data_IF_244209727432
#
_entry.id   IF_244209727432
#
_cell.length_a   1.000
_cell.length_b   1.000
_cell.length_c   1.000
_cell.angle_alpha   90.00
_cell.angle_beta   90.00
_cell.angle_gamma   90.00
#
_symmetry.space_group_name_H-M   'P 1'
#
loop_
_entity.id
_entity.type
_entity.pdbx_description
1 polymer ?
#
# COMPACT_ATOMS: atom_id res chain seq x y z
N UNK A 1 -26.52 6.38 1.40
CA UNK A 1 -26.75 5.65 0.08
C UNK A 1 -27.70 4.47 0.83
N UNK A 2 -26.97 3.61 1.95
CA UNK A 2 -27.77 2.44 2.54
C UNK A 2 -29.15 2.11 2.36
N UNK A 3 -29.72 3.43 2.53
CA UNK A 3 -31.68 3.35 2.54
C UNK A 3 -32.31 3.79 1.42
N UNK A 4 -31.48 3.62 0.13
CA UNK A 4 -32.34 3.48 -1.02
C UNK A 4 -32.79 2.22 -1.37
N UNK A 5 -33.87 2.40 -2.71
CA UNK A 5 -34.18 0.81 -3.24
C UNK A 5 -32.94 0.92 -4.41
N UNK A 6 -33.11 -0.51 -4.36
CA UNK A 6 -31.59 -1.15 -5.53
C UNK A 6 -31.26 -0.29 -6.55
N UNK A 7 -32.46 0.02 -7.68
CA UNK A 7 -32.25 0.88 -8.94
C UNK A 7 -31.44 2.14 -8.76
N UNK A 8 -32.68 2.94 -7.75
CA UNK A 8 -31.84 4.63 -7.48
C UNK A 8 -30.46 4.64 -7.22
N UNK A 9 -30.07 3.70 -5.87
CA UNK A 9 -28.63 2.78 -5.09
C UNK A 9 -27.39 3.10 -6.15
N UNK A 10 -28.45 1.69 -7.49
CA UNK A 10 -27.13 1.04 -8.39
C UNK A 10 -26.57 2.57 -9.24
N UNK A 11 -28.00 2.99 -9.80
CA UNK A 11 -27.60 4.82 -10.53
C UNK A 11 -27.06 5.43 -9.86
N UNK A 12 -27.19 6.00 -8.39
CA UNK A 12 -26.24 6.83 -7.85
C UNK A 12 -24.67 6.44 -7.60
N UNK A 13 -24.29 5.23 -7.12
CA UNK A 13 -23.22 4.28 -7.17
C UNK A 13 -22.30 4.84 -8.30
N UNK A 14 -23.38 4.31 -9.69
CA UNK A 14 -22.53 4.53 -11.19
C UNK A 14 -21.78 6.28 -11.88
N UNK A 15 -22.98 6.89 -10.94
CA UNK A 15 -23.01 8.52 -11.50
C UNK A 15 -22.04 8.88 -10.65
N UNK A 16 -21.87 8.64 -9.61
CA UNK A 16 -20.72 9.02 -8.38
C UNK A 16 -19.12 8.43 -9.46
N UNK A 17 -18.99 7.08 -9.28
CA UNK A 17 -17.81 6.42 -10.30
C UNK A 17 -17.56 7.14 -11.18
N UNK A 18 -18.29 7.32 -11.88
CA UNK A 18 -18.04 7.86 -13.38
C UNK A 18 -17.78 9.35 -13.20
N UNK A 19 -18.36 10.17 -12.16
CA UNK A 19 -17.79 11.68 -12.11
C UNK A 19 -16.72 11.61 -11.54
N UNK A 20 -15.85 10.67 -10.18
CA UNK A 20 -15.09 10.72 -10.01
C UNK A 20 -14.02 10.39 -10.68
N UNK A 21 -14.07 9.71 -11.16
CA UNK A 21 -13.11 9.09 -12.34
C UNK A 21 -12.99 10.12 -13.40
N UNK A 22 -13.85 10.79 -13.88
CA UNK A 22 -13.60 11.78 -14.96
C UNK A 22 -13.08 13.06 -14.22
N UNK A 23 -13.37 13.32 -13.19
CA UNK A 23 -12.49 14.66 -12.31
C UNK A 23 -10.72 13.84 -12.11
N UNK A 24 -10.47 12.64 -11.91
CA UNK A 24 -9.27 12.66 -11.06
C UNK A 24 -8.63 12.09 -12.94
N UNK A 25 -9.25 11.87 -13.95
CA UNK A 25 -8.67 11.85 -14.90
C UNK A 25 -8.14 13.45 -15.43
N UNK A 26 -9.46 14.18 -15.86
CA UNK A 26 -9.02 15.33 -16.01
C UNK A 26 -7.97 16.47 -15.20
N UNK A 27 -7.62 16.00 -13.32
CA UNK A 27 -6.95 16.62 -13.28
C UNK A 27 -5.46 15.75 -12.77
N UNK A 28 -5.37 14.50 -12.92
CA UNK A 28 -4.13 14.10 -12.93
C UNK A 28 -2.80 14.71 -13.37
N UNK A 29 -3.05 14.99 -14.99
CA UNK A 29 -2.13 15.61 -15.64
C UNK A 29 -1.35 17.38 -14.92
N UNK A 30 -2.66 18.17 -14.74
CA UNK A 30 -2.29 19.16 -14.72
C UNK A 30 -1.61 19.20 -12.96
N UNK A 31 -2.13 18.12 -12.12
CA UNK A 31 -1.88 18.51 -10.83
C UNK A 31 -0.18 17.74 -10.63
N UNK A 32 0.24 16.71 -11.91
CA UNK A 32 1.88 16.08 -12.20
C UNK A 32 2.45 17.66 -12.15
N UNK A 33 2.01 18.36 -13.13
CA UNK A 33 2.98 19.00 -13.99
C UNK A 33 2.85 20.28 -12.62
N UNK A 34 1.42 20.43 -12.26
CA UNK A 34 1.71 21.56 -11.25
C UNK A 34 3.19 21.87 -9.63
N UNK A 35 2.90 20.12 -9.72
CA UNK A 35 3.87 19.92 -8.98
C UNK A 35 5.46 20.23 -9.54
N UNK A 36 5.76 19.86 -10.42
CA UNK A 36 7.07 20.02 -11.02
C UNK A 36 7.32 21.62 -10.91
N UNK A 37 6.05 22.28 -11.41
CA UNK A 37 6.20 24.09 -11.64
C UNK A 37 6.33 24.13 -10.01
N UNK A 38 6.13 23.81 -9.36
CA UNK A 38 6.13 24.13 -7.93
C UNK A 38 7.48 24.35 -7.31
N UNK A 39 8.69 22.65 -7.78
CA UNK A 39 10.09 22.48 -7.45
C UNK A 39 10.55 23.60 -7.89
N UNK A 40 10.54 24.12 -9.48
CA UNK A 40 11.29 25.10 -10.00
C UNK A 40 11.44 26.21 -9.33
N UNK A 41 10.02 26.79 -9.40
CA UNK A 41 10.08 27.74 -8.28
C UNK A 41 10.59 27.75 -6.97
N UNK A 42 10.40 26.96 -6.14
CA UNK A 42 10.41 26.82 -4.73
C UNK A 42 11.83 26.71 -4.53
N UNK A 43 12.89 25.90 -5.83
CA UNK A 43 14.32 25.17 -5.81
C UNK A 43 13.71 23.58 -4.95
N UNK A 44 12.85 22.94 -4.73
CA UNK A 44 12.54 21.83 -4.22
C UNK A 44 12.61 21.15 -5.10
N UNK A 45 13.36 19.63 -5.06
CA UNK A 45 13.79 18.66 -6.06
C UNK A 45 12.40 17.86 -6.51
N UNK A 46 12.62 18.20 -7.86
CA UNK A 46 10.91 17.44 -8.48
C UNK A 46 10.97 16.00 -7.83
N UNK A 47 12.01 15.01 -7.82
CA UNK A 47 11.82 13.47 -7.54
C UNK A 47 11.48 13.77 -5.81
N UNK A 48 11.40 14.84 -4.75
CA UNK A 48 11.22 15.03 -3.34
C UNK A 48 9.31 15.07 -3.49
N UNK A 49 9.14 15.88 -4.20
CA UNK A 49 7.66 16.74 -4.78
C UNK A 49 7.16 15.15 -5.12
N UNK A 50 7.03 14.44 -6.12
CA UNK A 50 6.60 13.34 -7.38
C UNK A 50 6.65 11.66 -5.76
N UNK A 51 7.90 11.69 -5.58
CA UNK A 51 7.53 11.00 -4.37
C UNK A 51 7.44 11.01 -3.23
N UNK A 52 7.17 12.37 -2.68
CA UNK A 52 6.50 12.12 -1.41
C UNK A 52 5.44 13.01 -0.93
N UNK A 53 5.33 14.64 -2.16
CA UNK A 53 3.78 15.67 -1.67
C UNK A 53 3.20 14.76 -2.72
N UNK A 54 2.97 13.95 -3.58
CA UNK A 54 2.24 13.72 -4.35
C UNK A 54 1.17 12.39 -4.01
N UNK A 55 2.09 11.28 -3.26
CA UNK A 55 1.59 10.17 -2.33
C UNK A 55 1.18 11.11 -1.38
N UNK A 56 1.62 11.74 -0.49
CA UNK A 56 0.97 12.23 0.79
C UNK A 56 -0.63 12.87 0.33
N UNK A 57 -0.69 13.84 -0.83
CA UNK A 57 -1.40 14.67 -0.84
C UNK A 57 -3.02 13.17 -1.55
N UNK A 58 -2.46 12.50 -2.07
CA UNK A 58 -3.65 10.75 -3.38
C UNK A 58 -3.88 10.38 -2.02
N UNK A 59 -3.02 9.80 -1.11
CA UNK A 59 -3.04 8.92 0.00
C UNK A 59 -4.16 9.73 1.27
N UNK A 60 -3.62 10.98 1.69
CA UNK A 60 -4.35 11.55 2.81
C UNK A 60 -5.91 11.14 2.92
N UNK A 61 -6.84 11.04 2.18
CA UNK A 61 -7.83 11.35 1.94
C UNK A 61 -7.95 9.71 2.73
N UNK A 62 -7.38 8.35 2.57
CA UNK A 62 -7.80 7.78 2.82
C UNK A 62 -6.57 6.95 3.92
N UNK A 63 -5.84 7.61 4.43
CA UNK A 63 -5.18 7.51 6.01
C UNK A 63 -6.53 8.85 6.66
N UNK A 64 -6.78 9.41 6.41
CA UNK A 64 -8.14 10.14 7.19
C UNK A 64 -8.92 9.17 7.52
N UNK A 65 -9.84 8.28 6.70
CA UNK A 65 -10.69 7.41 6.43
C UNK A 65 -10.56 6.24 7.47
N UNK A 66 -9.09 5.66 7.15
CA UNK A 66 -8.87 4.79 8.26
C UNK A 66 -8.57 4.98 9.99
N UNK A 67 -7.98 6.09 10.11
CA UNK A 67 -7.53 6.98 11.00
C UNK A 67 -8.95 7.21 12.28
N UNK A 68 -10.15 7.68 11.41
CA UNK A 68 -11.71 7.39 11.76
C UNK A 68 -12.00 7.00 12.08
N UNK A 69 -11.97 5.55 11.60
CA UNK A 69 -12.47 3.98 11.92
C UNK A 69 -11.72 3.86 13.00
N UNK A 70 -10.39 3.95 13.25
CA UNK A 70 -9.68 3.44 14.77
C UNK A 70 -10.11 4.28 15.43
N UNK A 71 -10.36 5.72 15.71
CA UNK A 71 -10.77 6.61 16.63
C UNK A 71 -12.62 5.97 16.80
N UNK A 72 -13.16 5.68 15.85
CA UNK A 72 -14.48 4.83 16.34
C UNK A 72 -14.55 3.60 16.86
N UNK A 73 -12.95 3.33 17.30
CA UNK A 73 -12.92 2.05 18.09
C UNK A 73 -13.37 0.82 16.97
N UNK A 74 -12.64 1.12 15.64
CA UNK A 74 -13.22 -0.09 14.65
C UNK A 74 -11.30 -0.44 14.15
N UNK A 75 -10.56 -0.16 14.83
CA UNK A 75 -9.17 0.11 14.37
C UNK A 75 -9.06 -1.49 13.31
N UNK A 76 -9.12 -2.67 13.46
CA UNK A 76 -9.50 -3.71 12.58
C UNK A 76 -9.68 -3.26 10.93
N UNK A 77 -10.99 -2.52 11.00
CA UNK A 77 -11.69 -2.57 9.98
C UNK A 77 -10.88 -1.26 9.37
N UNK A 78 -9.94 -0.37 9.97
CA UNK A 78 -9.64 0.83 9.27
C UNK A 78 -7.53 -0.10 8.58
N UNK A 79 -7.55 -0.81 9.67
CA UNK A 79 -6.06 -1.81 9.16
C UNK A 79 -6.38 -2.55 7.53
N UNK A 80 -7.15 -3.29 7.81
CA UNK A 80 -7.81 -4.06 6.85
C UNK A 80 -8.08 -3.02 5.56
N UNK A 81 -8.27 -1.60 5.98
CA UNK A 81 -8.46 -1.15 4.79
C UNK A 81 -7.11 -0.57 3.85
N UNK A 82 -6.46 -0.25 4.61
CA UNK A 82 -4.50 0.00 4.43
C UNK A 82 -3.91 -0.57 4.15
N UNK A 83 -4.32 -2.19 4.52
CA UNK A 83 -3.42 -3.62 4.18
C UNK A 83 -3.58 -3.60 2.86
N UNK A 84 -4.72 -3.71 2.35
CA UNK A 84 -5.82 -4.08 1.00
C UNK A 84 -5.25 -3.14 0.42
N UNK A 85 -5.20 -1.46 0.42
CA UNK A 85 -4.88 -0.60 -0.16
C UNK A 85 -3.58 -0.63 -0.67
N UNK A 86 -2.20 -1.08 0.27
CA UNK A 86 -0.74 -1.29 -0.16
C UNK A 86 -0.89 -2.81 -0.93
N UNK A 87 -1.66 -3.84 -0.49
CA UNK A 87 -1.16 -5.22 -1.33
C UNK A 87 -2.29 -4.26 -3.19
N UNK A 88 -3.01 -3.51 -2.69
CA UNK A 88 -3.43 -3.23 -4.37
C UNK A 88 -2.11 -2.84 -4.95
N UNK A 89 -2.00 -1.42 -4.57
CA UNK A 89 -0.59 -0.17 -4.87
C UNK A 89 0.95 -1.27 -5.17
N UNK A 90 0.97 -2.12 -4.21
CA UNK A 90 2.20 -3.65 -4.74
C UNK A 90 1.91 -4.28 -6.04
N UNK A 91 0.95 -4.46 -6.16
CA UNK A 91 0.17 -5.85 -7.49
C UNK A 91 -0.12 -4.68 -8.20
N UNK A 92 -1.34 -4.27 -8.29
CA UNK A 92 -1.98 -3.88 -9.60
C UNK A 92 -1.43 -2.30 -10.32
N UNK A 93 -0.76 -1.59 -9.61
CA UNK A 93 -0.23 -0.26 -10.20
C UNK A 93 1.13 -0.32 -10.40
N UNK A 94 1.90 -1.58 -9.58
CA UNK A 94 3.13 -1.85 -10.04
C UNK A 94 3.34 -2.75 -10.89
N UNK A 95 2.23 -3.84 -11.40
CA UNK A 95 2.02 -4.35 -12.84
C UNK A 95 1.39 -3.38 -13.70
N UNK A 96 0.67 -2.51 -13.54
CA UNK A 96 -0.08 -1.23 -14.72
C UNK A 96 1.02 -0.18 -15.13
N UNK A 97 2.14 -0.01 -14.74
CA UNK A 97 3.10 0.93 -14.85
C UNK A 97 3.85 0.87 -16.40
N UNK A 98 4.70 -0.84 -16.32
CA UNK A 98 4.65 -1.06 -17.86
C UNK A 98 3.75 -0.94 -18.84
N UNK A 99 2.81 -1.31 -18.16
CA UNK A 99 2.03 -1.72 -19.61
C UNK A 99 1.09 -0.08 -19.95
N UNK A 100 1.07 0.93 -19.28
CA UNK A 100 1.08 2.22 -19.53
C UNK A 100 1.98 2.85 -20.33
N UNK A 101 3.14 2.49 -20.07
CA UNK A 101 4.43 3.08 -20.67
C UNK A 101 4.60 2.75 -22.21
N UNK A 102 4.17 0.58 -22.26
CA UNK A 102 4.24 0.45 -23.64
C UNK A 102 3.05 1.10 -24.50
N UNK A 103 1.98 1.12 -23.86
CA UNK A 103 0.99 1.80 -24.79
C UNK A 103 1.24 3.62 -25.22
N UNK A 104 1.79 4.01 -24.02
CA UNK A 104 1.64 5.37 -24.69
C UNK A 104 3.39 5.52 -25.57
N UNK A 105 4.23 4.71 -25.53
CA UNK A 105 5.35 4.66 -25.88
C UNK A 105 5.41 4.27 -28.12
N UNK A 106 3.85 3.79 -28.27
CA UNK A 106 3.47 3.00 -29.21
C UNK A 106 4.41 2.03 -30.11
N UNK A 107 5.42 1.60 -28.93
CA UNK A 107 6.21 0.32 -29.59
C UNK A 107 5.81 -1.15 -28.96
N UNK A 108 5.18 -1.66 -29.40
CA UNK A 108 4.94 -3.06 -28.97
C UNK A 108 6.32 -4.01 -29.37
N UNK A 109 6.89 -3.36 -27.87
CA UNK A 109 8.59 -4.57 -28.14
C UNK A 109 7.99 -5.36 -26.83
N UNK A 110 8.11 -6.94 -27.32
CA UNK A 110 8.47 -7.95 -26.08
C UNK A 110 9.60 -7.56 -25.23
N UNK A 111 10.20 -6.81 -25.83
CA UNK A 111 12.02 -6.99 -25.16
C UNK A 111 12.08 -5.30 -24.58
N UNK A 112 11.04 -4.92 -24.74
CA UNK A 112 11.03 -2.76 -24.16
C UNK A 112 10.46 -3.58 -23.33
N UNK A 113 10.52 -2.40 -21.95
CA UNK A 113 10.55 -2.47 -20.55
C UNK A 113 10.45 -1.09 -20.00
N UNK A 114 9.73 -1.05 -18.86
CA UNK A 114 9.86 0.43 -18.50
C UNK A 114 11.39 0.32 -17.37
N UNK A 115 11.88 1.29 -18.25
CA UNK A 115 13.23 1.48 -18.17
C UNK A 115 13.72 2.32 -16.61
N UNK A 116 14.51 0.93 -16.10
CA UNK A 116 14.79 1.86 -14.66
C UNK A 116 16.61 1.90 -14.31
N UNK A 117 16.75 2.97 -14.31
CA UNK A 117 18.25 3.72 -13.73
C UNK A 117 18.36 2.81 -12.38
N UNK A 118 19.53 3.04 -12.49
CA UNK A 118 20.09 2.20 -10.87
C UNK A 118 19.62 2.84 -9.64
N UNK A 119 19.14 4.45 -9.43
CA UNK A 119 18.53 4.86 -8.47
C UNK A 119 16.88 4.19 -8.14
N UNK A 120 16.01 4.02 -9.40
CA UNK A 120 14.79 3.58 -9.09
C UNK A 120 14.64 1.71 -9.05
N UNK A 121 16.04 1.42 -9.48
CA UNK A 121 16.45 -0.38 -8.88
C UNK A 121 16.65 -0.42 -7.55
N UNK A 122 17.16 0.55 -6.90
CA UNK A 122 17.47 1.11 -5.49
C UNK A 122 16.13 1.51 -4.73
N UNK A 123 15.52 2.67 -4.97
CA UNK A 123 14.04 2.79 -4.34
C UNK A 123 13.26 1.89 -4.38
N UNK A 124 12.67 0.70 -5.59
CA UNK A 124 12.44 -0.36 -5.41
C UNK A 124 12.78 -1.49 -4.60
N UNK A 125 13.73 -1.81 -4.57
CA UNK A 125 14.66 -2.52 -3.56
C UNK A 125 14.14 -2.43 -2.03
N UNK A 126 14.57 -0.67 -1.93
CA UNK A 126 14.43 -0.84 -0.49
C UNK A 126 13.01 -0.29 -0.53
N UNK A 127 11.87 -0.35 -0.74
CA UNK A 127 10.38 -0.29 -0.41
C UNK A 127 10.09 -2.02 -0.51
N UNK A 128 10.60 -2.78 -1.25
CA UNK A 128 10.36 -4.40 -1.15
C UNK A 128 11.10 -4.63 0.29
N UNK A 129 12.02 -4.27 0.69
CA UNK A 129 12.97 -4.89 1.84
C UNK A 129 11.81 -4.41 2.85
N UNK A 130 11.32 -3.03 2.83
CA UNK A 130 10.48 -2.34 4.22
C UNK A 130 9.47 -3.62 4.27
N UNK A 131 8.40 -3.58 2.57
CA UNK A 131 7.27 -4.45 2.34
C UNK A 131 7.31 -5.82 3.14
N UNK A 132 8.33 -6.64 3.15
CA UNK A 132 8.53 -7.88 3.66
C UNK A 132 8.95 -7.45 5.03
N UNK A 133 9.61 -6.68 5.52
CA UNK A 133 9.95 -6.23 7.01
C UNK A 133 8.27 -5.82 7.59
N UNK A 134 7.48 -4.85 6.85
CA UNK A 134 5.62 -5.57 7.20
C UNK A 134 5.48 -6.33 7.56
N UNK A 135 5.27 -7.07 6.43
CA UNK A 135 4.83 -8.62 6.43
C UNK A 135 5.39 -9.16 7.65
N UNK A 136 6.58 -9.38 8.12
CA UNK A 136 7.12 -9.79 8.82
C UNK A 136 6.40 -9.67 10.40
N UNK A 137 6.36 -8.47 10.15
CA UNK A 137 5.70 -7.47 11.94
C UNK A 137 4.44 -8.38 11.63
N UNK A 138 3.90 -8.24 10.68
CA UNK A 138 1.79 -8.73 10.44
C UNK A 138 1.92 -10.14 10.65
N UNK A 139 3.17 -11.01 10.43
CA UNK A 139 2.97 -12.51 10.56
C UNK A 139 2.21 -13.07 11.45
N UNK A 140 2.28 -12.31 12.91
CA UNK A 140 1.24 -12.86 14.17
C UNK A 140 -0.25 -12.39 14.27
N UNK A 141 -0.70 -11.42 12.99
CA UNK A 141 -1.57 -11.26 12.58
C UNK A 141 -2.14 -9.70 13.40
N UNK A 142 -1.32 -9.60 14.24
CA UNK A 142 -1.31 -8.45 15.45
C UNK A 142 -0.11 -7.43 15.49
N UNK A 143 -0.15 -6.55 15.77
CA UNK A 143 0.61 -5.39 15.64
C UNK A 143 0.87 -4.35 16.94
N UNK A 144 1.88 -4.81 18.04
CA UNK A 144 2.47 -4.01 19.01
C UNK A 144 2.54 -2.30 18.74
N UNK A 145 2.48 -2.06 19.92
CA UNK A 145 3.21 -0.39 19.91
C UNK A 145 4.66 -0.13 19.49
N UNK A 146 4.93 -1.20 19.92
CA UNK A 146 6.66 -1.26 19.64
C UNK A 146 6.82 -1.55 18.44
N UNK A 147 6.21 -2.47 17.50
CA UNK A 147 6.45 -2.74 15.95
C UNK A 147 6.03 -1.55 15.32
N UNK A 148 4.69 -1.03 15.76
CA UNK A 148 4.51 0.09 14.78
C UNK A 148 4.84 1.34 14.85
N UNK A 149 5.95 1.33 16.13
CA UNK A 149 6.80 2.73 16.49
C UNK A 149 8.05 2.46 15.68
N UNK A 150 8.51 1.40 15.75
CA UNK A 150 9.58 0.73 15.23
C UNK A 150 9.26 0.67 13.64
N UNK A 151 8.01 0.58 12.56
CA UNK A 151 8.06 0.96 11.39
C UNK A 151 8.41 2.40 11.24
N UNK A 152 7.43 3.27 11.91
CA UNK A 152 7.27 4.09 11.90
C UNK A 152 8.68 4.83 11.89
N UNK A 153 9.05 4.68 12.62
CA UNK A 153 10.58 5.30 13.05
C UNK A 153 12.02 5.22 12.02
N UNK A 154 11.62 4.09 11.45
CA UNK A 154 12.77 3.89 10.29
C UNK A 154 12.36 4.45 9.02
N UNK A 155 11.19 4.29 9.13
CA UNK A 155 10.39 5.15 7.69
C UNK A 155 10.87 6.81 7.99
N UNK A 156 10.27 7.37 8.66
CA UNK A 156 10.44 8.77 8.91
C UNK A 156 11.54 8.92 9.32
N UNK A 157 12.71 8.45 9.50
CA UNK A 157 14.28 8.93 9.51
C UNK A 157 14.66 8.53 8.17
N UNK A 158 14.60 7.71 7.24
CA UNK A 158 14.16 7.20 6.09
C UNK A 158 13.86 8.42 4.76
N UNK A 159 12.87 9.06 5.53
CA UNK A 159 12.28 10.15 4.67
C UNK A 159 13.37 11.46 4.52
N UNK A 160 13.78 11.79 5.67
CA UNK A 160 14.81 13.11 6.06
C UNK A 160 15.93 13.10 5.60
N UNK A 161 16.30 11.41 5.13
CA UNK A 161 18.05 11.55 4.79
C UNK A 161 18.15 10.83 3.40
N UNK A 162 18.02 11.31 2.72
CA UNK A 162 17.82 11.52 0.80
C UNK A 162 19.01 10.49 0.35
N UNK A 163 20.30 10.35 1.42
CA UNK A 163 21.54 9.96 0.77
C UNK A 163 21.52 8.46 0.31
N UNK A 164 22.18 8.08 -0.82
CA UNK A 164 22.25 7.06 -1.60
C UNK A 164 22.74 5.68 -0.58
N UNK A 165 24.20 6.01 -0.03
CA UNK A 165 24.56 4.81 1.03
C UNK A 165 23.62 4.90 2.15
N UNK A 166 22.67 5.29 2.79
CA UNK A 166 22.11 5.53 3.51
C UNK A 166 21.11 4.68 3.17
N UNK A 167 20.20 5.15 2.07
CA UNK A 167 19.52 3.94 1.17
C UNK A 167 19.51 2.62 1.04
N UNK A 168 20.95 2.11 1.04
CA UNK A 168 21.31 0.85 1.07
C UNK A 168 21.17 0.08 2.30
N UNK A 169 21.76 1.00 3.51
CA UNK A 169 21.98 0.45 4.93
C UNK A 169 20.27 0.62 5.58
N UNK A 170 19.38 1.27 5.08
CA UNK A 170 17.81 1.01 5.54
C UNK A 170 17.25 -0.37 4.93
N UNK A 171 17.60 -0.18 3.56
CA UNK A 171 17.34 -1.78 3.01
C UNK A 171 18.03 -3.21 3.46
N UNK A 172 19.31 -2.83 3.96
CA UNK A 172 19.87 -4.00 4.75
C UNK A 172 19.80 -4.17 6.13
N UNK A 173 19.15 -2.89 6.41
CA UNK A 173 18.32 -2.73 7.74
C UNK A 173 16.95 -4.08 7.78
N UNK A 174 16.10 -3.21 7.30
CA UNK A 174 15.16 -3.80 7.32
C UNK A 174 14.75 -5.35 6.93
N UNK A 175 15.84 -5.62 5.89
CA UNK A 175 15.90 -7.04 5.16
C UNK A 175 16.26 -8.06 6.71
N UNK A 176 17.38 -7.69 7.66
CA UNK A 176 17.77 -8.28 8.57
C UNK A 176 16.72 -8.47 9.69
N UNK A 177 16.20 -6.79 9.88
CA UNK A 177 14.93 -7.14 10.79
C UNK A 177 13.85 -7.99 10.67
N UNK A 178 13.40 -8.17 9.05
CA UNK A 178 12.53 -8.95 8.74
C UNK A 178 13.37 -10.36 8.61
N UNK A 179 14.22 -11.40 8.31
CA UNK A 179 14.84 -12.26 8.55
C UNK A 179 15.04 -12.55 10.34
N UNK A 180 15.42 -11.85 11.33
CA UNK A 180 15.32 -12.23 12.26
C UNK A 180 14.05 -12.13 12.69
N UNK A 181 13.03 -11.26 12.55
CA UNK A 181 11.51 -11.77 12.88
C UNK A 181 11.18 -13.40 12.71
N UNK A 182 11.27 -13.26 11.12
CA UNK A 182 11.15 -14.72 10.58
C UNK A 182 11.82 -15.91 11.40
N UNK A 183 12.78 -15.88 11.84
CA UNK A 183 13.29 -16.85 12.43
C UNK A 183 12.65 -16.64 13.72
N UNK A 184 12.64 -15.71 14.79
CA UNK A 184 11.87 -15.76 15.73
C UNK A 184 10.68 -16.24 15.96
N UNK A 185 9.93 -15.54 14.95
CA UNK A 185 8.22 -16.40 14.70
C UNK A 185 8.28 -17.84 14.15
N UNK A 186 9.35 -18.16 13.32
CA UNK A 186 9.46 -19.35 12.58
C UNK A 186 8.20 -20.48 12.79
N UNK A 187 7.99 -20.45 14.24
CA UNK A 187 6.74 -21.71 14.79
C UNK A 187 5.47 -21.03 14.21
N UNK A 188 5.22 -20.08 13.99
CA UNK A 188 3.89 -18.82 13.63
C UNK A 188 3.62 -19.11 12.41
N UNK A 189 4.42 -19.26 11.59
CA UNK A 189 4.80 -19.05 10.21
C UNK A 189 3.51 -20.18 9.48
N UNK A 190 3.44 -21.27 9.55
CA UNK A 190 2.50 -22.23 9.23
C UNK A 190 1.07 -21.79 9.57
N UNK A 191 0.83 -21.45 11.00
CA UNK A 191 -0.53 -21.38 11.24
C UNK A 191 -0.91 -20.40 10.51
N UNK A 192 -0.48 -19.28 10.11
CA UNK A 192 -0.68 -17.77 9.12
C UNK A 192 -0.52 -18.49 8.05
N UNK A 193 0.08 -19.21 7.30
CA UNK A 193 -0.35 -19.36 5.91
C UNK A 193 -1.41 -20.86 5.53
N UNK A 194 -1.61 -21.48 6.60
CA UNK A 194 -3.06 -22.33 6.76
C UNK A 194 -4.02 -21.80 6.93
N UNK A 195 -3.93 -20.40 7.48
CA UNK A 195 -5.05 -19.11 7.75
C UNK A 195 -5.44 -18.35 6.50
N UNK A 196 -4.50 -17.89 6.03
CA UNK A 196 -4.21 -17.41 4.55
C UNK A 196 -5.09 -17.89 3.63
N UNK A 197 -4.97 -19.26 3.50
CA UNK A 197 -5.15 -20.65 2.52
C UNK A 197 -6.46 -20.88 2.69
N UNK A 198 -6.97 -21.00 3.81
CA UNK A 198 -8.21 -21.36 4.41
C UNK A 198 -9.48 -20.57 3.90
N UNK A 199 -8.87 -19.02 3.85
CA UNK A 199 -9.59 -17.45 3.64
C UNK A 199 -9.66 -17.54 1.79
N UNK A 200 -8.38 -18.12 0.78
CA UNK A 200 -8.35 -18.33 -0.09
C UNK A 200 -9.27 -19.16 -1.01
N UNK A 201 -9.28 -20.47 -0.04
CA UNK A 201 -10.83 -21.50 0.30
C UNK A 201 -11.94 -21.40 0.19
N UNK A 202 -12.07 -20.38 1.03
CA UNK A 202 -13.52 -19.89 1.07
C UNK A 202 -13.95 -20.78 2.67
N UNK A 203 -13.10 -21.27 3.30
CA UNK A 203 -13.46 -21.79 4.38
C UNK A 203 -13.17 -21.32 6.05
N UNK A 204 -13.28 -19.87 5.78
CA UNK A 204 -13.15 -18.77 7.09
C UNK A 204 -14.06 -18.93 7.88
N UNK A 205 -15.04 -19.13 7.25
CA UNK A 205 -16.88 -19.02 7.98
C UNK A 205 -17.42 -20.29 8.32
N UNK A 206 -16.47 -21.60 8.27
CA UNK A 206 -17.13 -22.46 8.90
C UNK A 206 -16.63 -22.75 10.36
N UNK A 207 -18.10 -21.96 11.22
CA UNK A 207 -18.52 -22.52 12.51
C UNK A 207 -17.73 -23.81 12.74
N UNK A 208 -16.95 -24.06 13.84
CA UNK A 208 -16.79 -25.41 14.37
C UNK A 208 -18.39 -26.01 14.86
N UNK A 209 -18.48 -27.19 14.71
CA UNK A 209 -20.04 -27.50 15.01
C UNK A 209 -20.37 -27.65 16.36
N UNK A 210 -21.70 -26.60 16.86
CA UNK A 210 -21.49 -25.99 17.98
C UNK A 210 -21.69 -27.43 18.95
N UNK A 211 -21.57 -27.08 20.57
CA UNK A 211 -22.36 -27.99 21.13
C UNK A 211 -23.73 -28.00 21.40
N UNK A 212 -24.60 -28.96 21.34
CA UNK A 212 -25.49 -28.82 21.79
C UNK A 212 -26.33 -27.83 22.86
N UNK A 213 -27.46 -26.98 23.10
CA UNK A 213 -27.96 -26.21 24.03
C UNK A 213 -28.30 -27.45 24.78
N UNK A 214 -28.13 -27.16 26.31
CA UNK A 214 -28.53 -28.44 27.26
C UNK A 214 -29.83 -28.22 27.46
N UNK A 215 -30.55 -28.93 27.22
CA UNK A 215 -31.94 -29.71 27.14
C UNK A 215 -32.38 -29.09 28.47
#
# INVERSE_FOLDING_TARGET
MGSLPNRPRRSLVVTVLLFSAAVIFCSAEPFAESLVELGQHLGVSEFLLIQWLAPLASESPEVLVAGLLAWRGRAAAGMGALISSKVNQWTLLIGTLPIAYLLSAGEFSFTGGLPLDDRQREEIFLTAAQSAFAIAVFINLSMDRKEAIGLFVLFATQLFVTNEMVRVYYAAAYSILCIALLVVNRAGIPHTLKSAMDVIRGRADEEPPGHAPPA
#
